data_IF_960282132559
#
_entry.id   IF_960282132559
#
_cell.length_a   1.000
_cell.length_b   1.000
_cell.length_c   1.000
_cell.angle_alpha   90.00
_cell.angle_beta   90.00
_cell.angle_gamma   90.00
#
_symmetry.space_group_name_H-M   'P 1'
#
loop_
_entity.id
_entity.type
_entity.pdbx_description
1 polymer ?
#
# COMPACT_ATOMS: atom_id res chain seq x y z
N UNK A 1 24.03 1.23 -23.96
CA UNK A 1 22.47 0.91 -23.36
C UNK A 1 22.68 1.39 -21.80
N UNK A 2 21.75 2.36 -21.67
CA UNK A 2 21.92 2.65 -20.23
C UNK A 2 21.36 1.59 -19.51
N UNK A 3 21.86 1.49 -18.33
CA UNK A 3 21.56 0.77 -17.25
C UNK A 3 20.75 1.36 -15.98
N UNK A 4 19.55 0.20 -15.90
CA UNK A 4 18.47 0.40 -14.98
C UNK A 4 18.66 -0.18 -14.16
N UNK A 5 18.28 0.06 -12.71
CA UNK A 5 18.49 -0.76 -12.04
C UNK A 5 17.25 -0.50 -11.05
N UNK A 6 16.79 -1.99 -10.53
CA UNK A 6 15.81 -0.96 -8.80
C UNK A 6 16.89 -0.95 -7.23
N UNK A 7 16.40 -0.24 -6.97
CA UNK A 7 17.22 0.89 -6.17
C UNK A 7 17.02 -0.13 -4.19
N UNK A 8 15.34 0.29 -4.33
CA UNK A 8 14.63 -0.19 -2.72
C UNK A 8 13.02 -0.76 -3.75
N UNK A 9 12.43 -0.86 -2.06
CA UNK A 9 10.97 -2.09 -2.78
C UNK A 9 10.45 -1.84 -1.29
N UNK A 10 9.16 -1.88 -1.16
CA UNK A 10 8.21 -1.09 -0.51
C UNK A 10 7.12 -1.90 -0.64
N UNK A 11 6.08 -2.49 0.26
CA UNK A 11 5.34 -3.38 0.02
C UNK A 11 3.90 -3.46 1.02
N UNK A 12 2.67 -2.76 0.88
CA UNK A 12 1.72 -3.46 1.61
C UNK A 12 0.86 -4.25 0.66
N UNK A 13 0.28 -5.17 1.85
CA UNK A 13 -0.50 -6.67 0.82
C UNK A 13 -1.36 -7.49 2.28
N UNK A 14 -2.08 -7.94 1.70
CA UNK A 14 -3.01 -9.11 2.99
C UNK A 14 -1.90 -9.96 3.35
N UNK A 15 -1.05 -10.22 2.92
CA UNK A 15 0.04 -11.04 3.30
C UNK A 15 1.43 -10.83 3.59
N UNK A 16 1.25 -9.28 4.33
CA UNK A 16 2.46 -8.91 4.89
C UNK A 16 2.61 -6.82 4.51
N UNK A 17 2.94 -5.83 5.46
CA UNK A 17 3.88 -4.62 5.57
C UNK A 17 4.76 -4.52 5.10
N UNK A 18 5.80 -5.64 4.85
CA UNK A 18 7.73 -5.77 4.56
C UNK A 18 7.84 -7.04 3.78
N UNK A 19 9.14 -6.66 3.23
CA UNK A 19 9.53 -7.76 2.55
C UNK A 19 10.15 -9.16 3.13
N UNK A 20 10.12 -8.86 4.19
CA UNK A 20 10.15 -9.92 4.74
C UNK A 20 9.16 -11.07 5.43
N UNK A 21 8.46 -10.37 5.58
CA UNK A 21 6.87 -11.01 6.13
C UNK A 21 6.59 -11.63 4.82
N UNK A 22 6.04 -10.88 3.72
CA UNK A 22 5.96 -11.28 2.62
C UNK A 22 6.28 -12.60 1.70
N UNK A 23 7.90 -12.34 2.03
CA UNK A 23 8.87 -13.59 1.41
C UNK A 23 8.03 -15.30 2.29
N UNK A 24 7.96 -14.47 3.65
CA UNK A 24 8.05 -15.71 4.32
C UNK A 24 6.82 -16.55 4.14
N UNK A 25 5.69 -15.60 3.87
CA UNK A 25 4.34 -16.12 4.07
C UNK A 25 4.36 -16.71 2.79
N UNK A 26 4.58 -16.33 1.08
CA UNK A 26 4.87 -16.47 0.22
C UNK A 26 5.66 -18.06 0.35
N UNK A 27 6.59 -18.35 0.72
CA UNK A 27 7.41 -19.49 0.69
C UNK A 27 6.79 -20.47 1.54
N UNK A 28 6.01 -19.92 2.75
CA UNK A 28 5.00 -21.34 3.48
C UNK A 28 3.60 -21.11 3.01
N UNK A 29 3.40 -20.80 1.82
CA UNK A 29 2.12 -20.27 0.76
C UNK A 29 0.97 -20.87 2.26
N UNK A 30 1.34 -19.33 2.93
CA UNK A 30 0.08 -18.55 3.48
C UNK A 30 -0.41 -17.81 3.15
N UNK A 31 -1.95 -17.92 2.72
CA UNK A 31 -3.59 -17.42 2.27
C UNK A 31 -3.53 -16.04 2.96
N UNK A 32 -3.33 -14.68 2.34
CA UNK A 32 -3.73 -13.62 3.03
C UNK A 32 -5.21 -13.12 3.16
N UNK A 33 -6.03 -14.30 2.56
CA UNK A 33 -7.34 -14.20 2.02
C UNK A 33 -8.40 -14.42 3.01
N UNK A 34 -9.02 -13.85 3.52
CA UNK A 34 -10.07 -13.44 5.26
C UNK A 34 -11.63 -13.52 4.72
N UNK A 35 -12.38 -14.03 5.63
CA UNK A 35 -13.89 -13.79 5.21
C UNK A 35 -13.92 -12.29 5.98
N UNK A 36 -14.91 -11.44 4.67
CA UNK A 36 -15.46 -10.02 4.83
C UNK A 36 -16.54 -10.61 5.31
N UNK A 37 -17.55 -10.51 6.70
CA UNK A 37 -19.06 -10.50 6.97
C UNK A 37 -19.27 -9.45 6.85
N UNK A 38 -18.98 -8.06 6.52
CA UNK A 38 -19.75 -7.31 5.98
C UNK A 38 -20.62 -7.23 4.44
N UNK A 39 -19.61 -8.66 3.47
CA UNK A 39 -20.15 -8.61 2.13
C UNK A 39 -21.74 -10.00 2.30
N UNK A 40 -21.65 -10.10 3.84
CA UNK A 40 -23.03 -10.84 3.52
C UNK A 40 -23.96 -10.23 4.10
N UNK A 41 -24.11 -9.15 4.62
CA UNK A 41 -24.98 -8.20 4.67
C UNK A 41 -25.95 -7.54 3.37
N UNK A 42 -24.68 -7.45 2.48
CA UNK A 42 -24.85 -6.07 1.22
C UNK A 42 -24.78 -7.79 -0.09
N UNK A 43 -25.23 -9.04 0.56
CA UNK A 43 -25.62 -9.99 -0.48
C UNK A 43 -24.44 -10.33 -1.75
N UNK A 44 -23.28 -10.00 -0.93
CA UNK A 44 -22.64 -10.30 -2.31
C UNK A 44 -22.12 -11.27 -2.52
N UNK A 45 -21.57 -11.77 -4.08
CA UNK A 45 -21.58 -13.59 -4.26
C UNK A 45 -20.53 -13.83 -3.86
N UNK A 46 -19.59 -13.19 -3.43
CA UNK A 46 -18.03 -13.33 -2.85
C UNK A 46 -17.53 -12.74 -1.47
N UNK A 47 -17.73 -13.91 -0.40
CA UNK A 47 -17.84 -13.40 1.11
C UNK A 47 -16.38 -13.28 1.36
N UNK A 48 -15.65 -13.14 0.80
CA UNK A 48 -13.77 -13.17 1.16
C UNK A 48 -12.89 -12.04 0.56
N UNK A 49 -12.04 -11.03 1.38
CA UNK A 49 -11.32 -10.24 0.31
C UNK A 49 -10.13 -10.23 1.19
N UNK A 50 -9.02 -9.68 0.37
CA UNK A 50 -7.58 -9.34 0.81
C UNK A 50 -7.56 -7.99 1.42
N UNK A 51 -7.30 -7.77 2.73
CA UNK A 51 -7.16 -6.85 3.28
C UNK A 51 -5.94 -6.77 3.99
N UNK A 52 -5.06 -5.69 3.49
CA UNK A 52 -3.61 -5.31 4.56
C UNK A 52 -4.28 -5.05 5.94
N UNK A 53 -3.17 -6.15 6.79
CA UNK A 53 -3.72 -5.67 8.03
C UNK A 53 -2.34 -4.63 8.58
N UNK A 54 -2.82 -3.27 8.49
CA UNK A 54 -2.18 -1.90 9.11
C UNK A 54 -3.35 -1.23 9.90
N UNK A 55 -2.52 -0.15 10.63
CA UNK A 55 -3.31 0.45 11.40
C UNK A 55 -2.78 1.69 10.86
N UNK A 56 -3.11 2.49 9.96
CA UNK A 56 -3.04 3.55 9.34
C UNK A 56 -2.35 4.71 9.89
N UNK A 57 -3.30 4.98 10.95
CA UNK A 57 -3.24 6.19 12.04
C UNK A 57 -1.37 6.11 12.50
N UNK A 58 -1.56 5.26 12.89
CA UNK A 58 0.47 5.03 14.03
C UNK A 58 1.34 5.56 12.69
N UNK A 59 0.94 4.96 11.29
CA UNK A 59 2.32 4.96 10.04
C UNK A 59 1.99 6.77 9.69
N UNK A 60 1.18 7.21 9.77
CA UNK A 60 0.84 8.30 8.99
C UNK A 60 0.12 9.76 10.01
N UNK A 61 0.93 10.49 9.76
CA UNK A 61 0.35 12.06 10.69
C UNK A 61 -1.18 12.39 10.37
N UNK A 62 -2.03 12.32 11.21
CA UNK A 62 -3.62 12.02 10.84
C UNK A 62 -3.74 13.58 10.29
N UNK A 63 -2.95 14.91 10.07
CA UNK A 63 -3.20 15.95 9.11
C UNK A 63 -3.04 15.53 7.95
N UNK A 64 -2.50 14.91 7.20
CA UNK A 64 -2.40 14.15 6.09
C UNK A 64 -2.93 13.17 5.76
N UNK A 65 -3.20 12.07 6.58
CA UNK A 65 -4.49 10.87 6.85
C UNK A 65 -5.22 11.15 6.73
N UNK A 66 -6.05 12.17 6.69
CA UNK A 66 -7.47 12.61 6.87
C UNK A 66 -7.96 13.15 5.21
N UNK A 67 -6.62 13.29 4.14
CA UNK A 67 -6.98 13.64 2.63
C UNK A 67 -6.92 12.45 1.98
N UNK A 68 -6.60 11.58 2.73
CA UNK A 68 -5.73 9.61 1.92
C UNK A 68 -7.20 9.11 1.94
N UNK A 69 -7.54 8.67 0.94
CA UNK A 69 -8.19 7.00 1.10
C UNK A 69 -7.03 5.96 1.03
N UNK A 70 -7.62 4.96 1.43
CA UNK A 70 -6.37 3.68 2.12
C UNK A 70 -5.75 3.51 0.93
N UNK A 71 -6.20 3.14 -0.39
CA UNK A 71 -5.24 2.88 -1.22
C UNK A 71 -4.00 3.93 -1.46
N UNK A 72 -4.20 5.29 -1.32
CA UNK A 72 -3.47 6.21 -1.19
C UNK A 72 -2.10 6.33 -0.10
N UNK A 73 -2.98 5.86 1.22
CA UNK A 73 -2.18 5.61 2.56
C UNK A 73 -1.28 4.48 2.35
N UNK A 74 -1.68 3.63 1.14
CA UNK A 74 -1.03 2.18 1.23
C UNK A 74 0.46 2.22 0.57
N UNK A 75 0.04 3.35 -0.47
CA UNK A 75 0.37 3.97 -1.43
C UNK A 75 1.97 4.50 -0.90
N UNK A 76 1.71 5.39 -0.14
CA UNK A 76 2.61 6.65 0.57
C UNK A 76 3.45 5.89 1.53
N UNK A 77 3.05 4.64 2.20
CA UNK A 77 3.52 4.16 3.31
C UNK A 77 4.74 3.03 2.73
N UNK A 78 4.12 2.24 1.63
CA UNK A 78 5.17 1.51 0.71
C UNK A 78 6.48 2.63 -0.12
N UNK A 79 5.78 3.75 -1.03
CA UNK A 79 6.49 4.74 -1.12
C UNK A 79 8.32 4.90 -0.42
N UNK A 80 7.56 5.61 1.15
CA UNK A 80 8.37 5.66 2.10
C UNK A 80 9.26 4.66 2.84
N UNK A 81 8.96 3.36 2.47
CA UNK A 81 9.87 2.30 2.82
C UNK A 81 10.64 2.15 1.54
N UNK A 82 10.39 1.74 0.38
CA UNK A 82 11.16 1.85 -0.85
C UNK A 82 12.41 2.97 -0.83
N UNK A 83 12.25 4.06 -0.40
CA UNK A 83 12.87 5.12 -0.17
C UNK A 83 14.12 5.24 0.82
N UNK A 84 13.56 4.32 2.19
CA UNK A 84 14.52 3.97 3.29
C UNK A 84 15.27 2.65 2.91
N UNK A 85 14.54 1.73 1.88
CA UNK A 85 15.60 0.73 1.66
C UNK A 85 16.35 0.99 0.34
N UNK A 86 16.15 1.93 0.06
CA UNK A 86 17.19 2.57 -1.27
C UNK A 86 18.17 2.65 -1.17
N UNK A 87 18.35 3.35 0.85
CA UNK A 87 19.62 3.45 1.11
C UNK A 87 19.55 5.66 0.52
N UNK A 88 18.70 5.74 -0.35
CA UNK A 88 19.17 7.24 -0.94
C UNK A 88 18.83 8.77 -0.31
N UNK A 89 19.83 9.42 0.21
CA UNK A 89 19.66 10.60 0.56
C UNK A 89 18.54 11.42 0.41
N UNK A 90 17.89 12.11 1.01
CA UNK A 90 16.58 13.03 0.32
C UNK A 90 17.02 14.14 -0.50
N UNK A 91 18.20 14.67 -0.69
CA UNK A 91 18.43 15.55 -1.77
C UNK A 91 18.44 14.62 -3.51
N UNK A 92 18.79 12.93 -3.32
CA UNK A 92 18.82 12.34 -4.29
C UNK A 92 17.87 11.92 -4.62
N UNK A 93 16.84 11.90 -3.97
CA UNK A 93 15.06 11.59 -3.96
C UNK A 93 14.23 12.82 -4.35
N UNK A 94 14.67 13.46 -4.04
CA UNK A 94 13.48 14.95 -4.45
C UNK A 94 14.75 16.14 -4.77
N UNK A 95 14.49 15.78 -6.53
CA UNK A 95 15.40 16.83 -7.28
C UNK A 95 14.79 17.04 -8.86
N UNK A 96 14.95 17.49 -9.38
CA UNK A 96 14.78 17.43 -10.79
C UNK A 96 14.96 16.99 -11.76
N UNK A 97 15.56 15.39 -11.38
CA UNK A 97 16.00 14.81 -12.20
C UNK A 97 14.80 13.68 -11.60
N UNK A 98 13.96 13.89 -10.93
CA UNK A 98 13.47 12.66 -10.09
C UNK A 98 11.83 12.45 -10.51
N UNK A 99 11.65 11.88 -11.09
CA UNK A 99 9.80 11.77 -11.32
C UNK A 99 9.07 10.62 -10.30
N UNK A 100 7.92 10.80 -10.22
CA UNK A 100 7.28 10.00 -9.77
C UNK A 100 6.18 9.27 -10.87
N UNK A 101 5.92 7.89 -10.63
CA UNK A 101 4.49 7.71 -11.17
C UNK A 101 3.84 6.30 -10.54
N UNK A 102 2.97 6.98 -10.28
CA UNK A 102 1.73 6.21 -9.21
C UNK A 102 0.47 5.65 -10.23
N UNK A 103 0.07 4.10 -10.12
CA UNK A 103 -1.07 3.79 -10.22
C UNK A 103 -2.10 3.55 -9.76
N UNK A 104 -3.11 3.51 -9.89
CA UNK A 104 -4.68 2.94 -9.41
C UNK A 104 -5.77 2.25 -10.09
N UNK A 105 -6.00 1.30 -9.73
CA UNK A 105 -6.63 0.84 -10.42
C UNK A 105 -8.86 1.20 -10.37
N UNK A 106 -8.78 2.77 -9.44
CA UNK A 106 -9.91 3.20 -9.21
C UNK A 106 -10.23 3.71 -8.06
N UNK A 107 -10.91 4.68 -8.33
CA UNK A 107 -11.06 5.38 -6.91
C UNK A 107 -11.62 5.10 -5.95
N UNK A 108 -11.58 5.54 -4.46
CA UNK A 108 -11.99 5.35 -3.33
C UNK A 108 -13.18 5.45 -3.22
N UNK A 109 -13.93 4.27 -3.25
CA UNK A 109 -15.16 4.17 -3.07
C UNK A 109 -15.73 4.90 -1.65
N UNK A 110 -15.09 4.74 -0.44
CA UNK A 110 -15.61 5.38 1.05
C UNK A 110 -15.15 6.77 0.96
N UNK A 111 -14.54 7.48 0.11
CA UNK A 111 -14.42 8.59 -0.15
C UNK A 111 -15.36 9.14 -1.13
N UNK A 112 -16.19 8.53 -2.42
CA UNK A 112 -16.90 9.53 -2.57
C UNK A 112 -18.24 9.06 -2.19
N UNK A 113 -18.42 8.02 -1.26
CA UNK A 113 -19.58 8.21 -0.51
C UNK A 113 -19.50 9.41 0.93
N UNK A 114 -18.39 9.36 1.36
CA UNK A 114 -18.43 10.42 2.00
C UNK A 114 -18.86 11.99 1.34
N UNK A 115 -18.13 12.25 0.01
CA UNK A 115 -18.54 13.72 -0.57
C UNK A 115 -19.51 13.65 -1.15
N UNK A 116 -20.58 12.63 -1.30
CA UNK A 116 -21.97 13.01 -1.44
C UNK A 116 -23.11 13.01 -0.35
#
# INVERSE_FOLDING_TARGET
>A
MRRVVVTGLGIISCIGNNQETVIKNLKNLNSGITKAPEYEEFSFRSLVHGKPDINLGEQIDRRILRFMGDGAAYNYIAMKDAIKDSGLEDGEVSNEMTGIIVGSGGPSTQNLLKSS
#
